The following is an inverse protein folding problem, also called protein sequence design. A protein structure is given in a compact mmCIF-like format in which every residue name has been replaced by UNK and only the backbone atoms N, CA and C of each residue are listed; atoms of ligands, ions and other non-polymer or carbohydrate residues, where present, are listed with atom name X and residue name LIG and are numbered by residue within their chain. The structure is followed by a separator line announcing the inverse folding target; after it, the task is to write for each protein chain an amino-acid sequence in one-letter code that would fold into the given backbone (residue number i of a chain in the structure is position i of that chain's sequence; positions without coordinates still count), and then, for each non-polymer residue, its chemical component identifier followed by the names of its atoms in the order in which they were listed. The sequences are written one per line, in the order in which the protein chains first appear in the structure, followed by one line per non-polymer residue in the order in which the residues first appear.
data_IF_880258845694
#
_entry.id   IF_880258845694
#
_cell.length_a   1.000
_cell.length_b   1.000
_cell.length_c   1.000
_cell.angle_alpha   90.00
_cell.angle_beta   90.00
_cell.angle_gamma   90.00
#
_symmetry.space_group_name_H-M   'P 1'
#
loop_
_entity.id
_entity.type
_entity.pdbx_description
1 polymer ?
#
# COMPACT_ATOMS: atom_id res chain seq x y z
N UNK A 1 -7.33 23.00 -17.36
CA UNK A 1 -6.02 22.42 -17.14
C UNK A 1 -5.56 22.65 -15.22
N UNK A 2 -7.17 23.05 -14.82
CA UNK A 2 -6.97 23.18 -13.68
C UNK A 2 -7.06 21.30 -12.72
N UNK A 3 -7.78 21.06 -13.36
CA UNK A 3 -7.91 19.24 -12.65
C UNK A 3 -7.21 18.96 -12.64
N UNK A 4 -5.98 18.93 -13.64
CA UNK A 4 -4.28 18.11 -13.66
C UNK A 4 -3.69 18.56 -12.28
N UNK A 5 -3.59 19.74 -12.01
CA UNK A 5 -2.63 20.24 -11.28
C UNK A 5 -3.47 19.98 -9.30
N UNK A 6 -4.88 19.39 -9.69
CA UNK A 6 -4.86 18.82 -7.88
C UNK A 6 -4.68 17.22 -8.36
N UNK A 7 -4.37 16.66 -8.67
CA UNK A 7 -3.22 15.27 -8.63
C UNK A 7 -2.17 15.45 -8.63
N UNK A 8 -0.92 16.23 -9.05
CA UNK A 8 0.21 16.24 -9.34
C UNK A 8 0.53 17.52 -7.72
N UNK A 9 -0.51 17.96 -7.23
CA UNK A 9 -0.20 18.87 -6.00
C UNK A 9 -0.02 17.91 -4.70
N UNK A 10 -0.69 16.84 -4.79
CA UNK A 10 -0.78 15.49 -3.47
C UNK A 10 0.28 15.02 -3.67
N UNK A 11 1.43 14.78 -4.88
CA UNK A 11 2.25 13.78 -4.67
C UNK A 11 3.62 14.79 -4.14
N UNK A 12 4.79 13.92 -3.79
CA UNK A 12 5.90 14.59 -3.61
C UNK A 12 6.75 14.84 -4.63
N UNK A 13 7.84 16.13 -5.29
CA UNK A 13 8.01 16.74 -6.57
C UNK A 13 8.98 15.82 -7.04
N UNK A 14 9.65 14.77 -6.30
CA UNK A 14 10.17 13.42 -6.32
C UNK A 14 9.82 12.50 -7.05
N UNK A 15 8.40 12.42 -7.52
CA UNK A 15 8.14 11.05 -7.64
C UNK A 15 6.59 11.16 -8.56
N UNK A 16 6.49 12.12 -9.27
CA UNK A 16 5.73 12.13 -10.31
C UNK A 16 5.06 10.87 -11.32
N UNK A 17 6.22 10.29 -11.23
CA UNK A 17 5.63 8.80 -12.25
C UNK A 17 4.96 7.94 -11.06
N UNK A 18 5.13 8.10 -10.25
CA UNK A 18 4.01 7.28 -8.97
C UNK A 18 2.42 7.23 -8.97
N UNK A 19 2.48 8.48 -10.06
CA UNK A 19 0.66 8.43 -10.68
C UNK A 19 0.56 7.45 -11.76
N UNK A 20 1.38 7.17 -12.58
CA UNK A 20 1.20 6.26 -13.52
C UNK A 20 1.33 4.89 -13.26
N UNK A 21 1.81 4.57 -11.96
CA UNK A 21 1.96 3.27 -11.56
C UNK A 21 0.85 3.40 -10.54
N UNK A 22 0.26 4.01 -9.48
CA UNK A 22 -0.90 3.61 -9.55
C UNK A 22 -2.09 3.63 -10.00
N UNK A 23 -2.40 4.33 -11.56
CA UNK A 23 -3.07 3.92 -12.47
C UNK A 23 -2.63 2.37 -12.94
N UNK A 24 -1.56 2.17 -13.08
CA UNK A 24 -1.39 0.34 -13.42
C UNK A 24 -1.99 -0.65 -12.66
N UNK A 25 -1.80 -0.51 -11.49
CA UNK A 25 -2.03 -1.01 -9.91
C UNK A 25 -3.67 -1.18 -10.50
N UNK A 26 -4.14 -0.08 -10.91
CA UNK A 26 -6.29 -0.39 -10.92
C UNK A 26 -5.98 -0.93 -11.72
N UNK A 27 -5.27 -0.68 -13.04
CA UNK A 27 -5.84 -1.28 -14.20
C UNK A 27 -5.43 -3.05 -13.82
N UNK A 28 -4.16 -3.53 -13.55
CA UNK A 28 -3.78 -4.88 -13.07
C UNK A 28 -5.10 -5.77 -12.41
N UNK A 29 -5.16 -4.91 -11.52
CA UNK A 29 -6.56 -5.44 -10.08
C UNK A 29 -7.94 -5.20 -11.25
N UNK A 30 -8.04 -4.66 -12.21
CA UNK A 30 -9.23 -4.94 -13.26
C UNK A 30 -9.32 -6.13 -13.84
N UNK A 31 -7.93 -5.68 -14.63
CA UNK A 31 -7.52 -7.43 -15.71
C UNK A 31 -7.63 -8.66 -15.37
N UNK A 32 -7.33 -9.05 -13.77
CA UNK A 32 -7.21 -10.04 -13.50
C UNK A 32 -8.15 -10.69 -13.64
N UNK A 33 -9.84 -10.91 -13.08
CA UNK A 33 -10.71 -11.32 -12.75
C UNK A 33 -10.93 -11.84 -14.58
N UNK A 34 -10.72 -10.87 -15.46
CA UNK A 34 -11.01 -11.01 -16.71
C UNK A 34 -9.93 -12.28 -17.64
N UNK A 35 -9.25 -11.99 -16.97
CA UNK A 35 -7.80 -12.77 -17.86
C UNK A 35 -8.09 -14.57 -17.34
N UNK A 36 -8.50 -14.10 -15.76
CA UNK A 36 -8.47 -15.94 -15.01
C UNK A 36 -9.58 -16.08 -14.39
N UNK A 37 -10.81 -16.80 -15.34
CA UNK A 37 -12.40 -16.85 -15.43
C UNK A 37 -12.42 -18.22 -15.42
N UNK A 38 -11.29 -19.14 -14.83
CA UNK A 38 -11.60 -20.55 -15.09
C UNK A 38 -11.09 -21.20 -13.38
N UNK A 39 -10.68 -20.25 -12.83
CA UNK A 39 -9.44 -20.45 -11.68
C UNK A 39 -10.04 -19.45 -10.18
N UNK A 40 -10.93 -19.74 -9.84
CA UNK A 40 -10.92 -18.43 -8.80
C UNK A 40 -10.01 -18.49 -7.54
N UNK A 41 -8.87 -19.59 -7.22
CA UNK A 41 -8.32 -19.88 -6.50
C UNK A 41 -7.21 -19.17 -7.46
N UNK A 42 -6.77 -20.06 -8.30
CA UNK A 42 -5.40 -19.14 -9.37
C UNK A 42 -5.58 -17.61 -8.78
N UNK A 43 -6.73 -16.78 -9.82
CA UNK A 43 -7.37 -15.58 -9.57
C UNK A 43 -6.85 -15.13 -8.24
N UNK A 44 -7.13 -15.23 -6.98
CA UNK A 44 -7.22 -14.84 -5.63
C UNK A 44 -5.64 -14.94 -5.72
N UNK A 45 -5.28 -15.33 -5.80
CA UNK A 45 -3.83 -16.03 -5.60
C UNK A 45 -2.64 -14.63 -6.10
N UNK A 46 -3.17 -14.44 -7.47
CA UNK A 46 -2.96 -13.70 -8.46
C UNK A 46 -3.14 -12.06 -7.57
N UNK A 47 -4.29 -12.05 -7.53
CA UNK A 47 -4.64 -10.71 -7.40
C UNK A 47 -4.09 -10.42 -5.44
N UNK A 48 -3.69 -11.49 -5.05
CA UNK A 48 -3.04 -11.24 -3.57
C UNK A 48 -2.03 -10.80 -3.63
N UNK A 49 -1.49 -11.57 -4.54
CA UNK A 49 0.22 -11.33 -4.62
C UNK A 49 0.23 -9.86 -5.41
N UNK A 50 -0.52 -8.95 -6.31
CA UNK A 50 -0.24 -8.02 -6.88
C UNK A 50 -0.43 -6.64 -6.20
N UNK A 51 -1.54 -7.61 -5.08
CA UNK A 51 -1.63 -5.85 -4.15
C UNK A 51 -0.62 -6.27 -3.21
N UNK A 52 -0.11 -7.44 -2.64
CA UNK A 52 1.28 -6.97 -1.66
C UNK A 52 2.34 -6.72 -2.56
N UNK A 53 2.80 -7.08 -4.07
CA UNK A 53 3.96 -6.31 -4.50
C UNK A 53 3.29 -4.21 -4.25
N UNK A 54 2.15 -4.38 -4.92
CA UNK A 54 1.99 -2.71 -4.76
C UNK A 54 2.02 -2.20 -3.48
N UNK A 55 1.80 -2.61 -2.55
CA UNK A 55 1.79 -2.18 -1.23
C UNK A 55 3.22 -2.38 -0.46
N UNK A 56 4.33 -3.41 -0.71
CA UNK A 56 5.73 -3.35 -0.64
C UNK A 56 6.45 -1.78 -1.26
N UNK A 57 5.64 -1.51 -2.09
CA UNK A 57 6.51 -0.85 -2.91
C UNK A 57 5.96 0.44 -2.72
N UNK A 58 4.69 1.28 -2.12
CA UNK A 58 4.06 2.32 -1.63
C UNK A 58 4.99 2.61 -0.49
N UNK A 59 5.16 1.40 0.64
CA UNK A 59 5.80 1.66 2.14
C UNK A 59 7.05 2.17 1.56
N UNK A 60 8.16 1.65 0.67
CA UNK A 60 9.03 2.15 0.17
C UNK A 60 9.42 3.27 -0.42
N UNK A 61 8.56 4.05 -1.36
CA UNK A 61 8.79 5.30 -2.11
C UNK A 61 7.89 6.41 -1.29
N UNK A 62 6.71 5.97 -0.52
CA UNK A 62 6.03 6.77 0.35
C UNK A 62 5.52 7.97 -0.31
N UNK A 63 4.54 7.51 -1.57
CA UNK A 63 4.04 8.67 -2.93
C UNK A 63 3.59 10.32 -1.84
N UNK A 64 3.22 9.97 -0.89
CA UNK A 64 2.56 11.02 -0.21
C UNK A 64 3.41 11.72 0.24
N UNK A 65 3.13 13.16 0.23
CA UNK A 65 3.36 14.25 1.43
C UNK A 65 3.10 14.00 2.60
N UNK A 66 2.11 13.81 2.90
CA UNK A 66 1.85 13.42 4.06
C UNK A 66 1.60 11.93 4.85
N UNK A 67 2.52 11.66 5.77
CA UNK A 67 2.47 10.60 6.67
C UNK A 67 1.18 9.79 6.64
N UNK A 68 0.08 10.59 7.15
CA UNK A 68 -1.13 9.94 7.54
C UNK A 68 -1.97 9.81 6.46
N UNK A 69 -1.31 9.68 5.12
CA UNK A 69 -1.71 9.73 4.01
C UNK A 69 -0.86 8.09 3.30
N UNK A 70 0.18 8.29 3.46
CA UNK A 70 0.75 6.73 3.32
C UNK A 70 0.46 5.90 4.35
N UNK A 71 0.02 6.23 5.98
CA UNK A 71 -0.74 5.26 6.22
C UNK A 71 -2.44 4.27 5.81
N UNK A 72 -2.97 5.55 5.58
CA UNK A 72 -4.73 5.09 5.05
C UNK A 72 -4.08 4.54 4.17
N UNK A 73 -3.80 4.89 2.88
CA UNK A 73 -3.42 3.88 1.65
C UNK A 73 -2.71 2.69 2.30
N UNK A 74 -2.00 2.36 2.76
CA UNK A 74 -1.30 1.24 3.58
C UNK A 74 -2.65 0.37 4.09
N UNK A 75 -3.10 0.96 4.75
CA UNK A 75 -4.15 0.29 5.65
C UNK A 75 -5.69 0.05 4.78
N UNK A 76 -6.24 0.71 3.59
CA UNK A 76 -7.04 0.53 2.23
C UNK A 76 -6.25 -0.94 1.68
N UNK A 77 -5.24 -0.90 1.79
CA UNK A 77 -4.23 -2.15 0.88
C UNK A 77 -4.47 -3.34 1.83
N UNK A 78 -4.45 -3.37 2.80
CA UNK A 78 -4.52 -4.25 4.02
C UNK A 78 -5.43 -4.86 4.11
N UNK A 79 -6.78 -3.71 3.82
CA UNK A 79 -8.42 -4.50 4.11
C UNK A 79 -8.39 -4.95 2.86
N UNK A 80 -8.41 -4.18 1.26
CA UNK A 80 -8.67 -5.21 0.58
C UNK A 80 -7.66 -6.81 0.45
N UNK A 81 -6.77 -6.54 0.77
CA UNK A 81 -6.02 -8.51 1.16
C UNK A 81 -6.50 -8.87 1.84
N UNK A 82 -7.40 -8.43 2.92
CA UNK A 82 -8.18 -9.54 4.37
C UNK A 82 -9.48 -9.40 3.26
N UNK A 83 -9.99 -8.63 2.60
CA UNK A 83 -11.69 -8.97 2.02
C UNK A 83 -11.42 -10.40 1.29
N UNK A 84 -10.03 -10.44 0.21
CA UNK A 84 -9.59 -10.94 -0.88
C UNK A 84 -9.29 -12.08 -0.36
N UNK A 85 -8.66 -12.44 0.86
CA UNK A 85 -8.75 -14.03 1.50
C UNK A 85 -9.62 -14.52 2.48
N UNK A 86 -10.53 -13.33 2.93
CA UNK A 86 -11.98 -13.84 3.15
C UNK A 86 -12.74 -14.40 2.07
N UNK A 87 -13.23 -13.46 1.05
CA UNK A 87 -13.60 -14.00 -0.30
C UNK A 87 -13.26 -15.45 -0.68
N UNK A 88 -11.69 -16.12 -0.68
CA UNK A 88 -11.16 -16.79 -1.43
C UNK A 88 -11.29 -17.96 -0.33
N UNK A 89 -11.23 -17.78 1.35
CA UNK A 89 -11.92 -18.97 1.66
C UNK A 89 -13.41 -19.66 2.21
N UNK A 90 -14.40 -18.46 1.59
CA UNK A 90 -15.89 -18.69 1.43
C UNK A 90 -16.04 -19.36 0.02
N UNK A 91 -15.32 -19.56 -0.83
CA UNK A 91 -15.18 -19.81 -2.18
C UNK A 91 -15.88 -21.48 -2.55
N UNK A 92 -16.72 -21.90 -2.65
CA UNK A 92 -16.51 -23.66 -2.87
C UNK A 92 -15.78 -24.31 -3.66
N UNK A 93 -15.16 -25.15 -3.13
CA UNK A 93 -14.50 -26.19 -3.71
C UNK A 93 -13.88 -27.51 -3.85
N UNK A 94 -13.90 -27.99 -4.84
CA UNK A 94 -14.29 -29.37 -4.58
C UNK A 94 -13.26 -30.11 -4.27
N UNK A 95 -13.42 -31.43 -3.03
CA UNK A 95 -12.41 -32.29 -2.42
C UNK A 95 -11.40 -32.71 -2.64
N UNK A 96 -11.08 -33.00 -4.07
CA UNK A 96 -10.05 -33.72 -4.48
C UNK A 96 -9.22 -32.23 -4.96
N UNK A 97 -9.06 -31.29 -5.28
CA UNK A 97 -7.90 -29.99 -5.28
C UNK A 97 -8.17 -29.15 -3.93
N UNK A 98 -8.78 -29.68 -2.98
CA UNK A 98 -8.69 -29.00 -2.00
C UNK A 98 -7.17 -29.22 -1.04
N UNK A 99 -6.55 -30.54 -0.97
CA UNK A 99 -5.30 -30.77 -0.11
C UNK A 99 -4.21 -29.75 -0.97
N UNK A 100 -3.75 -29.64 -1.83
CA UNK A 100 -2.81 -29.07 -2.44
C UNK A 100 -2.97 -27.66 -2.57
N UNK A 101 -4.12 -27.34 -2.56
CA UNK A 101 -4.53 -26.01 -2.94
C UNK A 101 -4.18 -25.53 -1.26
N UNK A 102 -4.78 -26.09 -0.12
CA UNK A 102 -4.72 -26.05 1.13
C UNK A 102 -3.88 -25.57 1.60
N UNK A 103 -2.54 -26.42 1.02
CA UNK A 103 -0.54 -26.45 1.35
C UNK A 103 -0.29 -24.87 0.68
N UNK A 104 -0.71 -24.70 -0.29
CA UNK A 104 -0.10 -23.59 -1.51
C UNK A 104 -0.55 -22.23 -0.79
N UNK A 105 -1.90 -22.40 -0.28
CA UNK A 105 -2.56 -20.97 0.15
C UNK A 105 -2.87 -20.82 1.55
N UNK A 106 -2.12 -21.61 2.46
CA UNK A 106 -1.70 -21.54 3.82
C UNK A 106 -0.60 -20.59 3.77
N UNK A 107 0.48 -21.71 2.66
CA UNK A 107 1.70 -20.66 2.47
C UNK A 107 1.66 -19.51 2.17
N UNK A 108 1.22 -19.20 1.40
CA UNK A 108 0.75 -17.72 0.94
C UNK A 108 0.38 -17.04 1.92
N UNK A 109 -0.81 -17.25 2.68
CA UNK A 109 -1.86 -16.77 3.97
C UNK A 109 -0.19 -16.70 4.18
N UNK A 110 0.04 -17.72 5.65
CA UNK A 110 1.44 -16.80 5.85
C UNK A 110 2.58 -16.44 5.33
N UNK A 111 2.85 -16.39 4.56
CA UNK A 111 4.06 -15.00 4.38
C UNK A 111 3.20 -13.70 4.40
N UNK A 112 2.03 -13.88 3.67
CA UNK A 112 1.19 -12.24 3.61
C UNK A 112 1.15 -11.70 4.86
N UNK A 113 0.43 -12.70 6.00
CA UNK A 113 0.42 -12.21 7.68
C UNK A 113 1.82 -11.84 8.01
N UNK A 114 2.95 -12.29 8.04
CA UNK A 114 4.00 -12.28 8.01
C UNK A 114 4.22 -10.66 7.77
N UNK A 115 4.51 -10.49 6.16
CA UNK A 115 4.66 -9.21 5.19
C UNK A 115 3.68 -7.84 6.48
N UNK A 116 2.32 -8.30 6.08
CA UNK A 116 1.54 -7.65 6.99
C UNK A 116 1.70 -6.87 8.09
N UNK A 117 2.06 -8.22 8.74
CA UNK A 117 2.17 -7.95 10.27
C UNK A 117 3.46 -7.46 10.72
N UNK A 118 4.85 -7.47 10.15
CA UNK A 118 5.81 -6.73 9.78
C UNK A 118 5.76 -5.08 9.16
N UNK A 119 4.53 -4.77 8.11
CA UNK A 119 4.56 -3.74 7.73
C UNK A 119 3.96 -2.83 8.61
N UNK A 120 2.94 -3.56 9.12
CA UNK A 120 2.07 -2.63 10.31
C UNK A 120 2.99 -2.20 11.70
N UNK A 121 3.76 -3.40 11.81
CA UNK A 121 4.97 -3.17 13.28
C UNK A 121 5.58 -1.95 12.95
N UNK A 122 6.11 -2.19 11.85
CA UNK A 122 7.22 -0.94 11.21
C UNK A 122 6.11 0.44 11.39
N UNK A 123 5.05 0.26 11.00
CA UNK A 123 4.31 1.72 11.21
C UNK A 123 3.87 2.24 12.47
N UNK A 124 2.87 1.30 13.24
CA UNK A 124 3.24 1.70 14.16
C UNK A 124 4.23 1.94 15.34
N UNK A 125 5.64 1.58 14.92
CA UNK A 125 6.78 1.41 15.70
C UNK A 125 7.45 3.19 15.21
N UNK A 126 7.10 3.52 14.21
CA UNK A 126 7.42 5.02 13.79
C UNK A 126 6.42 6.07 14.32
N UNK A 127 5.00 5.74 14.80
CA UNK A 127 4.26 6.57 15.45
C UNK A 127 4.35 6.48 16.83
N UNK A 128 4.84 5.62 17.25
CA UNK A 128 5.26 5.22 18.82
C UNK A 128 6.57 6.02 19.05
N UNK A 129 7.45 6.15 18.11
CA UNK A 129 8.80 6.27 18.64
C UNK A 129 8.65 7.84 17.69
N UNK A 130 8.46 8.82 18.24
CA UNK A 130 8.56 10.49 17.86
C UNK A 130 10.08 10.33 17.30
N UNK A 131 10.36 10.64 16.25
CA UNK A 131 11.57 11.18 15.56
C UNK A 131 11.72 12.57 15.69
N UNK A 132 13.26 13.58 15.87
CA UNK A 132 13.38 14.58 16.23
C UNK A 132 12.83 15.27 15.19
N UNK A 133 11.15 16.32 15.71
CA UNK A 133 10.68 17.13 14.45
C UNK A 133 10.95 18.57 14.92
N UNK A 134 11.99 18.66 13.86
CA UNK A 134 12.19 20.48 13.76
C UNK A 134 11.48 20.49 12.01
N UNK A 135 10.39 20.96 12.33
CA UNK A 135 9.45 21.30 11.04
C UNK A 135 9.71 22.61 10.82
N UNK A 136 11.00 23.55 11.44
CA UNK A 136 10.99 24.30 10.43
C UNK A 136 12.23 25.37 11.44
N UNK A 137 13.42 25.36 11.57
CA UNK A 137 14.23 26.40 11.94
C UNK A 137 13.91 27.96 11.74
N UNK A 138 13.02 28.52 12.51
CA UNK A 138 13.19 30.29 12.35
C UNK A 138 14.13 30.62 12.76
N UNK A 139 14.75 30.96 11.98
CA UNK A 139 16.44 31.62 11.30
C UNK A 139 16.29 33.32 12.33
N UNK A 140 15.60 33.56 13.75
CA UNK A 140 15.43 34.92 14.02
C UNK A 140 16.63 35.51 13.36
N UNK A 141 17.46 36.66 11.96
CA UNK A 141 18.18 37.12 12.14
C UNK A 141 17.97 37.99 13.41
N UNK A 142 18.55 38.10 14.18
CA UNK A 142 19.35 39.48 15.16
C UNK A 142 18.93 41.16 14.27
N UNK A 143 18.02 41.25 14.40
CA UNK A 143 17.88 42.44 14.23
C UNK A 143 18.71 44.07 15.11
N UNK A 144 19.39 44.11 14.62
CA UNK A 144 20.25 45.09 15.50
C UNK A 144 19.63 46.15 15.80
N UNK A 145 18.37 46.66 16.47
CA UNK A 145 17.90 47.79 16.59
C UNK A 145 19.03 48.39 17.90
N UNK A 146 19.82 49.05 17.22
CA UNK A 146 20.76 49.68 18.03
C UNK A 146 21.16 50.89 16.49
N UNK A 147 20.44 52.20 16.18
CA UNK A 147 20.71 53.56 16.03
C UNK A 147 19.56 54.42 16.32
N UNK A 148 19.72 55.45 17.50
CA UNK A 148 20.20 56.41 17.66
C UNK A 148 19.87 57.65 16.92
#
# INVERSE_FOLDING_TARGET
MLATQFLFSRFAPKSHAYSILVLLKSFILAMVPVVFQAGVVLQSCFLGFAIALFMMHQQYVRPWKSETANQMDGLCSVTLQLLLLCGALASPIDSSTTDELRIVGTGVFVFLVLVLGASVAVSLYRVCVPGPRYKWFICHHKAREWFL
#
